data_IF_990167608557
#
_entry.id   IF_990167608557
#
_cell.length_a   1.000
_cell.length_b   1.000
_cell.length_c   1.000
_cell.angle_alpha   90.00
_cell.angle_beta   90.00
_cell.angle_gamma   90.00
#
_symmetry.space_group_name_H-M   'P 1'
#
loop_
_entity.id
_entity.type
_entity.pdbx_description
1 polymer ?
#
# COMPACT_ATOMS: atom_id res chain seq x y z
N UNK A 1 14.54 -12.77 -8.16
CA UNK A 1 15.40 -12.79 -6.93
C UNK A 1 14.46 -12.14 -5.89
N UNK A 2 14.76 -12.55 -4.58
CA UNK A 2 14.32 -11.09 -3.80
C UNK A 2 15.40 -10.36 -3.30
N UNK A 3 14.52 -9.15 -3.61
CA UNK A 3 16.06 -7.70 -3.18
C UNK A 3 16.15 -6.92 -2.39
N UNK A 4 15.99 -7.66 -1.31
CA UNK A 4 15.55 -6.85 0.29
C UNK A 4 15.76 -8.04 1.17
N UNK A 5 16.20 -7.93 2.29
CA UNK A 5 16.74 -8.50 3.25
C UNK A 5 15.30 -8.47 4.47
N UNK A 6 14.70 -7.78 4.27
CA UNK A 6 13.65 -7.70 5.30
C UNK A 6 12.32 -8.05 4.82
N UNK A 7 11.89 -8.92 5.82
CA UNK A 7 10.16 -9.66 6.01
C UNK A 7 9.17 -8.34 6.09
N UNK A 8 8.06 -9.35 5.46
CA UNK A 8 6.98 -8.21 4.89
C UNK A 8 6.65 -7.18 6.18
N UNK A 9 6.56 -8.01 7.58
CA UNK A 9 6.26 -6.86 8.56
C UNK A 9 7.09 -6.19 9.16
N UNK A 10 8.56 -6.02 8.74
CA UNK A 10 9.60 -4.78 8.86
C UNK A 10 9.07 -3.71 7.99
N UNK A 11 8.82 -4.21 6.23
CA UNK A 11 8.33 -3.46 5.45
C UNK A 11 7.01 -2.72 5.54
N UNK A 12 5.93 -3.26 6.17
CA UNK A 12 5.01 -2.66 6.59
C UNK A 12 5.33 -1.71 7.98
N UNK A 13 5.85 -1.91 8.53
CA UNK A 13 6.43 -0.92 9.61
C UNK A 13 6.98 0.02 8.97
N UNK A 14 7.86 -0.25 8.02
CA UNK A 14 8.36 1.14 7.16
C UNK A 14 7.45 2.13 6.71
N UNK A 15 6.65 1.52 6.38
CA UNK A 15 5.29 2.12 5.35
C UNK A 15 4.67 2.50 6.59
N UNK A 16 4.20 2.66 6.87
CA UNK A 16 3.02 2.95 8.78
C UNK A 16 3.72 4.51 8.87
N UNK A 17 5.26 3.86 9.37
CA UNK A 17 5.56 5.01 9.69
C UNK A 17 5.78 6.16 8.60
N UNK A 18 6.21 6.00 7.83
CA UNK A 18 6.06 7.08 6.50
C UNK A 18 4.60 7.46 5.93
N UNK A 19 3.55 6.91 6.90
CA UNK A 19 2.30 6.96 6.82
C UNK A 19 1.61 7.87 7.50
N UNK A 20 2.57 8.39 8.90
CA UNK A 20 2.21 8.91 9.47
C UNK A 20 1.61 8.42 11.11
N UNK A 21 1.74 7.31 10.96
CA UNK A 21 1.46 5.91 11.64
C UNK A 21 0.32 5.94 12.25
N UNK A 22 -0.50 4.67 13.35
CA UNK A 22 -1.73 4.71 13.42
C UNK A 22 -2.32 6.15 14.36
N UNK A 23 -1.34 6.66 15.05
CA UNK A 23 -1.98 7.72 15.64
C UNK A 23 -3.05 8.75 14.85
N UNK A 24 -2.69 8.84 13.98
CA UNK A 24 -3.51 9.33 12.76
C UNK A 24 -4.49 8.81 11.65
N UNK A 25 -4.26 7.78 11.28
CA UNK A 25 -4.75 6.59 10.60
C UNK A 25 -5.44 5.60 11.29
N UNK A 26 -6.07 4.91 10.59
CA UNK A 26 -6.83 3.63 10.72
C UNK A 26 -5.49 2.86 9.53
N UNK A 27 -4.45 1.66 10.36
CA UNK A 27 -4.31 1.03 9.45
C UNK A 27 -4.58 -0.42 9.23
N UNK A 28 -4.72 -1.06 8.25
CA UNK A 28 -4.96 -2.37 8.44
C UNK A 28 -4.18 -3.37 7.04
N UNK A 29 -2.86 -4.44 7.62
CA UNK A 29 -2.36 -4.90 6.77
C UNK A 29 -3.03 -6.05 6.48
N UNK A 30 -2.71 -6.86 5.28
CA UNK A 30 -3.84 -7.50 4.66
C UNK A 30 -4.87 -8.18 4.51
N UNK A 31 -5.38 -6.92 3.82
CA UNK A 31 -6.96 -6.30 3.72
C UNK A 31 -7.70 -7.43 2.84
N UNK A 32 -8.22 -8.61 3.23
CA UNK A 32 -8.61 -9.63 2.28
C UNK A 32 -10.42 -9.37 2.65
N UNK A 33 -11.20 -9.89 0.96
CA UNK A 33 -12.39 -10.73 1.69
C UNK A 33 -13.44 -9.28 1.88
N UNK A 34 -14.35 -8.43 1.45
CA UNK A 34 -15.35 -7.98 2.11
C UNK A 34 -15.71 -6.59 2.58
N UNK A 35 -14.49 -5.71 1.70
CA UNK A 35 -14.64 -4.37 2.10
C UNK A 35 -14.19 -3.73 0.61
N UNK A 36 -12.60 -4.32 0.11
CA UNK A 36 -12.49 -3.71 -1.28
C UNK A 36 -12.78 -4.73 -2.76
N UNK A 37 -13.01 -4.81 -3.48
CA UNK A 37 -13.08 -5.55 -4.47
C UNK A 37 -12.02 -6.59 -4.92
N UNK A 38 -11.03 -6.62 -4.43
CA UNK A 38 -9.49 -7.05 -4.28
C UNK A 38 -8.82 -7.15 -3.32
N UNK A 39 -7.44 -8.25 -2.70
CA UNK A 39 -7.10 -8.23 -1.39
C UNK A 39 -5.99 -6.72 -1.85
N UNK A 40 -5.72 -6.11 -0.64
CA UNK A 40 -4.52 -5.21 -0.50
C UNK A 40 -3.65 -5.61 0.25
N UNK A 41 -2.54 -5.14 0.48
CA UNK A 41 -1.24 -5.82 1.34
C UNK A 41 -1.60 -4.66 2.40
N UNK A 42 -1.53 -3.41 2.56
CA UNK A 42 -2.06 -2.61 3.31
C UNK A 42 -3.14 -1.53 2.97
N UNK A 43 -3.67 -1.38 4.27
CA UNK A 43 -4.33 -0.20 3.67
C UNK A 43 -3.84 1.28 4.80
N UNK A 44 -4.56 2.64 4.66
CA UNK A 44 -4.37 3.55 5.46
C UNK A 44 -6.27 4.30 4.98
N UNK A 45 -6.51 4.50 6.42
CA UNK A 45 -7.70 5.45 6.37
C UNK A 45 -7.36 6.85 6.98
N UNK A 46 -6.98 8.00 6.00
CA UNK A 46 -6.81 8.89 7.66
C UNK A 46 -7.90 10.03 7.68
N UNK A 47 -7.67 10.74 8.83
CA UNK A 47 -8.64 11.48 9.49
C UNK A 47 -9.88 12.17 8.59
N UNK A 48 -9.73 12.60 7.88
CA UNK A 48 -10.65 13.13 6.64
C UNK A 48 -11.04 11.85 5.86
N UNK A 49 -11.19 10.85 5.69
CA UNK A 49 -11.80 9.72 5.46
C UNK A 49 -11.51 9.20 4.45
N UNK A 50 -10.21 9.03 3.59
CA UNK A 50 -9.46 9.23 2.31
C UNK A 50 -8.72 7.72 2.55
N UNK A 51 -8.89 6.87 2.38
CA UNK A 51 -8.12 5.57 2.06
C UNK A 51 -7.24 5.46 0.94
N UNK A 52 -5.93 5.47 1.11
CA UNK A 52 -5.03 5.23 0.73
C UNK A 52 -4.47 3.44 0.71
N UNK A 53 -4.22 2.67 -0.17
CA UNK A 53 -3.83 1.46 -0.56
C UNK A 53 -2.29 1.20 -1.23
N UNK A 54 -1.50 0.43 -0.75
CA UNK A 54 -0.34 0.10 -0.73
C UNK A 54 0.01 -1.07 -1.10
N UNK A 55 0.65 -1.51 -2.54
CA UNK A 55 1.18 -2.76 -2.53
C UNK A 55 2.55 -3.10 -2.29
N UNK A 56 3.14 -4.40 -1.59
CA UNK A 56 4.32 -4.41 -1.52
C UNK A 56 4.92 -5.13 -2.19
N UNK A 57 5.81 -4.77 -3.05
CA UNK A 57 6.66 -6.23 -4.14
C UNK A 57 8.00 -6.16 -4.00
N UNK A 58 8.99 -7.72 -3.13
CA UNK A 58 9.78 -7.48 -3.39
C UNK A 58 10.71 -8.32 -4.10
N UNK A 59 10.04 -7.85 -5.64
CA UNK A 59 11.20 -8.22 -6.37
C UNK A 59 10.68 -8.04 -7.72
N UNK A 60 11.21 -7.45 -8.79
CA UNK A 60 10.91 -7.05 -10.29
C UNK A 60 9.86 -8.09 -11.22
N UNK A 61 10.29 -9.11 -10.72
CA UNK A 61 9.01 -10.89 -11.13
C UNK A 61 7.80 -10.05 -10.01
N UNK A 62 7.90 -10.16 -9.17
CA UNK A 62 6.60 -10.13 -8.17
C UNK A 62 5.87 -8.65 -8.65
N UNK A 63 6.68 -7.60 -8.84
CA UNK A 63 6.04 -5.92 -9.47
C UNK A 63 5.33 -6.22 -11.02
N UNK A 64 6.44 -6.89 -11.79
CA UNK A 64 5.62 -7.68 -13.49
C UNK A 64 3.85 -8.37 -13.26
N UNK A 65 4.78 -9.34 -12.30
CA UNK A 65 3.21 -10.06 -12.07
C UNK A 65 1.78 -9.93 -11.96
N UNK A 66 2.16 -8.30 -11.09
CA UNK A 66 0.63 -7.49 -10.86
C UNK A 66 -0.05 -7.20 -11.78
N UNK A 67 0.79 -6.97 -12.61
CA UNK A 67 -0.10 -6.33 -14.48
C UNK A 67 -0.07 -6.96 -15.12
N UNK A 68 -0.23 -8.44 -15.02
CA UNK A 68 -1.35 -9.36 -15.60
C UNK A 68 -2.14 -9.92 -14.89
N UNK A 69 -2.56 -9.43 -13.70
CA UNK A 69 -3.98 -9.63 -13.09
C UNK A 69 -4.78 -8.73 -13.75
N UNK A 70 -6.46 -9.31 -14.55
CA UNK A 70 -6.79 -8.50 -14.70
C UNK A 70 -8.14 -7.31 -13.71
N UNK A 71 -7.81 -7.62 -12.08
CA UNK A 71 -8.03 -7.00 -11.37
C UNK A 71 -7.36 -5.23 -11.13
N UNK A 72 -7.87 -4.19 -11.43
CA UNK A 72 -6.92 -2.90 -11.52
C UNK A 72 -7.82 -2.17 -9.92
N UNK A 73 -5.83 -1.90 -9.36
CA UNK A 73 -6.69 -1.33 -7.95
C UNK A 73 -7.19 -0.14 -8.17
N UNK A 74 -7.47 0.50 -8.93
CA UNK A 74 -8.59 2.30 -9.18
C UNK A 74 -10.03 2.01 -9.56
N UNK A 75 -10.32 0.65 -9.77
CA UNK A 75 -11.70 0.21 -10.16
C UNK A 75 -12.41 0.01 -8.99
N UNK A 76 -11.50 0.07 -7.91
CA UNK A 76 -12.85 0.63 -6.57
C UNK A 76 -13.01 2.16 -6.40
N UNK A 77 -13.96 2.90 -6.10
CA UNK A 77 -14.08 4.37 -6.04
C UNK A 77 -13.69 4.77 -4.58
N UNK A 78 -13.65 3.75 -3.48
CA UNK A 78 -12.90 3.99 -1.81
C UNK A 78 -11.44 3.86 -1.90
N UNK A 79 -10.99 3.58 -2.94
CA UNK A 79 -9.64 4.04 -3.13
C UNK A 79 -9.09 5.72 -4.04
N UNK A 80 -8.66 6.37 -2.94
CA UNK A 80 -8.28 7.61 -3.40
C UNK A 80 -6.77 7.67 -3.51
N UNK A 81 -5.74 7.19 -2.73
CA UNK A 81 -4.31 6.66 -3.43
C UNK A 81 -3.86 5.32 -3.45
N UNK A 82 -3.50 5.52 -4.11
CA UNK A 82 -2.42 3.85 -4.78
C UNK A 82 -0.75 4.27 -5.02
N UNK A 83 -0.25 2.94 -4.83
CA UNK A 83 1.15 3.20 -4.93
C UNK A 83 2.09 1.60 -4.36
N UNK A 84 2.63 1.40 -5.68
CA UNK A 84 3.70 0.29 -4.71
C UNK A 84 4.77 0.69 -4.27
N UNK A 85 5.36 -0.38 -3.34
CA UNK A 85 6.29 0.17 -2.42
C UNK A 85 7.60 -1.16 -3.10
N UNK A 86 8.62 -0.79 -3.49
CA UNK A 86 9.83 -1.94 -3.67
C UNK A 86 11.05 -1.75 -3.49
N UNK A 87 11.94 -2.21 -3.04
CA UNK A 87 13.35 -2.16 -3.16
C UNK A 87 13.71 -1.27 -3.82
N UNK A 88 14.83 -0.06 -2.95
CA UNK A 88 15.23 0.90 -3.77
C UNK A 88 15.85 0.33 -4.98
N UNK A 89 16.46 -0.81 -4.73
CA UNK A 89 17.32 -1.62 -5.98
C UNK A 89 17.19 -1.59 -7.30
N UNK A 90 15.33 -1.54 -7.17
CA UNK A 90 14.69 -2.00 -8.41
C UNK A 90 14.13 -0.58 -8.41
N UNK A 91 14.07 0.15 -7.86
CA UNK A 91 13.02 1.34 -7.90
C UNK A 91 12.82 1.70 -9.52
N UNK A 92 13.47 1.95 -10.13
CA UNK A 92 14.17 2.59 -11.50
C UNK A 92 13.72 1.56 -12.49
N UNK A 93 13.84 0.11 -12.56
CA UNK A 93 13.22 -0.59 -13.58
C UNK A 93 11.33 -0.58 -12.89
N UNK A 94 11.03 -0.35 -12.09
CA UNK A 94 9.65 -0.70 -11.69
C UNK A 94 9.22 0.90 -12.44
N UNK A 95 9.59 1.69 -12.12
CA UNK A 95 9.05 3.18 -12.96
C UNK A 95 8.89 2.96 -14.50
N UNK A 96 10.46 2.87 -14.96
CA UNK A 96 9.83 2.15 -16.07
C UNK A 96 9.18 1.40 -16.70
N UNK A 97 9.12 0.31 -16.13
CA UNK A 97 7.78 -0.36 -16.53
C UNK A 97 6.48 0.03 -16.46
N UNK A 98 6.45 0.31 -15.09
CA UNK A 98 5.48 1.05 -14.75
C UNK A 98 4.57 2.09 -15.99
N UNK A 99 5.59 2.73 -16.01
CA UNK A 99 5.15 4.00 -17.46
C UNK A 99 5.08 3.47 -19.12
N UNK A 100 5.25 2.10 -18.49
CA UNK A 100 5.53 1.75 -20.17
C UNK A 100 3.58 0.31 -20.08
N UNK A 101 3.55 -0.22 -19.37
CA UNK A 101 2.48 -1.08 -18.82
C UNK A 101 1.10 -0.96 -17.72
N UNK A 102 1.17 0.72 -17.54
CA UNK A 102 0.19 1.05 -16.90
C UNK A 102 -1.04 1.65 -17.92
N UNK A 103 -2.04 0.42 -18.32
CA UNK A 103 -2.58 1.35 -19.58
C UNK A 103 -4.03 1.18 -19.27
N UNK A 104 -4.48 2.41 -19.03
CA UNK A 104 -5.96 2.94 -19.54
C UNK A 104 -6.43 2.87 -17.82
N UNK A 105 -6.55 3.00 -17.16
CA UNK A 105 -6.69 3.51 -15.89
C UNK A 105 -6.08 3.41 -14.85
N UNK A 106 -5.58 5.14 -14.86
CA UNK A 106 -4.82 5.32 -14.29
C UNK A 106 -5.03 7.06 -13.74
N UNK A 107 -5.09 7.22 -12.69
CA UNK A 107 -5.23 8.40 -11.39
C UNK A 107 -4.74 9.34 -12.19
N UNK A 108 -5.87 10.50 -13.35
CA UNK A 108 -5.34 10.96 -14.03
C UNK A 108 -4.48 10.85 -15.39
N UNK A 109 -4.73 10.17 -15.55
CA UNK A 109 -4.19 9.24 -17.00
C UNK A 109 -2.39 9.70 -16.08
N UNK A 110 -2.46 9.32 -15.42
CA UNK A 110 -0.77 9.25 -14.85
C UNK A 110 -0.34 7.77 -14.50
N UNK A 111 1.25 7.33 -14.97
CA UNK A 111 1.08 5.89 -13.96
C UNK A 111 0.94 5.91 -12.58
N UNK A 112 1.09 4.69 -11.99
CA UNK A 112 0.78 4.80 -10.81
C UNK A 112 2.26 5.02 -10.13
N UNK A 113 1.63 5.42 -8.86
CA UNK A 113 3.00 5.82 -7.56
C UNK A 113 4.02 4.45 -7.32
N UNK A 114 5.32 4.59 -7.74
CA UNK A 114 6.19 3.82 -7.17
C UNK A 114 7.07 4.55 -6.05
N UNK A 115 7.37 4.03 -4.99
CA UNK A 115 8.33 4.20 -3.65
C UNK A 115 9.55 3.11 -3.78
N UNK A 116 10.53 3.67 -3.52
CA UNK A 116 11.93 2.81 -2.74
C UNK A 116 11.36 2.64 -1.71
N UNK A 117 11.99 1.45 -0.86
CA UNK A 117 12.56 1.75 0.32
C UNK A 117 13.80 1.08 0.55
N UNK A 118 14.51 0.63 1.63
CA UNK A 118 16.20 0.47 1.56
C UNK A 118 15.82 -0.23 3.01
N UNK A 119 16.94 -1.68 3.26
CA UNK A 119 17.13 -2.10 4.64
C UNK A 119 16.83 -1.04 6.28
N UNK A 120 17.43 -0.30 5.86
CA UNK A 120 17.62 1.13 7.01
C UNK A 120 16.65 1.66 7.07
N UNK A 121 15.16 1.31 6.17
CA UNK A 121 13.99 2.17 6.63
C UNK A 121 14.19 3.64 5.94
N UNK A 122 15.03 4.12 5.08
CA UNK A 122 14.92 5.30 4.00
C UNK A 122 13.52 4.72 3.09
N UNK A 123 12.70 5.52 2.58
CA UNK A 123 12.37 6.37 1.61
C UNK A 123 11.71 6.89 0.43
N UNK A 124 12.01 6.62 -0.62
CA UNK A 124 12.32 7.46 -1.26
C UNK A 124 11.23 7.50 -2.56
N UNK A 125 11.17 8.95 -3.40
CA UNK A 125 10.33 8.71 -4.37
C UNK A 125 10.85 8.18 -5.76
N UNK A 126 9.87 8.92 -6.60
CA UNK A 126 10.25 8.41 -8.24
C UNK A 126 11.67 9.22 -8.74
N UNK A 127 12.17 10.40 -8.42
CA UNK A 127 13.13 10.72 -8.55
C UNK A 127 14.50 10.13 -7.69
N UNK A 128 14.20 9.37 -7.06
CA UNK A 128 15.16 9.18 -6.16
C UNK A 128 15.49 10.03 -5.21
N UNK A 129 15.00 10.76 -4.22
CA UNK A 129 14.53 11.84 -3.46
C UNK A 129 14.22 11.25 -2.22
N UNK A 130 14.91 11.53 -0.61
CA UNK A 130 14.82 10.75 0.65
C UNK A 130 13.06 11.34 0.67
N UNK A 131 12.13 11.15 1.01
CA UNK A 131 10.48 11.49 1.57
C UNK A 131 10.90 11.02 2.74
N UNK A 132 10.31 12.17 3.55
CA UNK A 132 9.73 11.93 5.10
C UNK A 132 8.24 11.83 5.65
N UNK A 133 8.04 12.03 4.52
CA UNK A 133 6.28 12.07 4.90
C UNK A 133 5.66 11.99 3.48
N UNK A 134 4.19 11.26 3.93
CA UNK A 134 3.15 10.71 3.08
C UNK A 134 3.38 11.78 1.78
N UNK A 135 3.53 11.04 0.91
CA UNK A 135 2.55 10.82 -0.84
C UNK A 135 2.06 12.17 -1.06
N UNK A 136 2.61 12.92 -2.20
CA UNK A 136 2.43 13.52 -3.01
C UNK A 136 1.63 13.12 -4.14
N UNK A 137 0.73 12.11 -4.38
CA UNK A 137 0.32 11.61 -5.42
C UNK A 137 -0.83 12.05 -6.33
N UNK A 138 -0.59 11.31 -7.48
CA UNK A 138 -2.08 11.47 -8.39
C UNK A 138 -3.43 10.75 -7.59
N UNK A 139 -3.94 11.32 -7.37
CA UNK A 139 -5.17 11.65 -6.15
C UNK A 139 -6.19 10.64 -7.64
N UNK A 140 -7.14 9.37 -7.47
CA UNK A 140 -7.89 8.65 -8.04
C UNK A 140 -9.18 10.33 -8.36
N UNK A 141 -9.59 10.95 -9.23
CA UNK A 141 -10.44 11.87 -9.17
C UNK A 141 -12.10 11.53 -9.27
N UNK A 142 -11.87 10.08 -9.09
CA UNK A 142 -13.47 9.12 -9.17
C UNK A 142 -13.95 8.87 -7.76
N UNK A 143 -12.48 8.90 -6.59
CA UNK A 143 -12.60 8.15 -5.43
C UNK A 143 -13.63 9.37 -4.24
N UNK A 144 -14.07 8.66 -3.68
CA UNK A 144 -15.19 8.92 -2.92
C UNK A 144 -14.42 9.24 -1.30
N UNK A 145 -14.93 9.94 -0.32
CA UNK A 145 -14.57 9.48 1.04
C UNK A 145 -15.46 8.64 1.65
N UNK A 146 -14.55 7.24 2.59
CA UNK A 146 -15.14 6.66 3.49
C UNK A 146 -16.24 6.87 4.01
N UNK A 147 -17.61 6.19 4.19
CA UNK A 147 -18.76 6.82 4.84
C UNK A 147 -18.53 6.29 6.63
N UNK A 148 -19.14 6.49 7.74
CA UNK A 148 -18.36 6.43 8.93
C UNK A 148 -18.82 4.69 9.19
N UNK A 149 -19.91 4.24 8.61
CA UNK A 149 -19.97 2.63 9.09
C UNK A 149 -18.36 1.92 8.12
N UNK A 150 -18.24 2.62 6.96
CA UNK A 150 -16.90 1.97 6.10
C UNK A 150 -15.74 1.95 6.94
N UNK A 151 -15.15 3.63 7.84
CA UNK A 151 -13.86 3.17 8.85
C UNK A 151 -14.37 2.02 10.12
N UNK A 152 -15.60 2.10 10.55
CA UNK A 152 -15.81 1.45 11.70
C UNK A 152 -15.08 0.11 11.12
N UNK A 153 -16.06 -0.48 9.87
CA UNK A 153 -15.67 -1.56 9.37
C UNK A 153 -14.00 -2.02 9.11
N UNK A 154 -13.38 -1.03 8.37
CA UNK A 154 -11.92 -1.17 8.52
C UNK A 154 -11.43 -0.84 9.61
N UNK A 155 -11.54 -0.55 10.82
CA UNK A 155 -11.23 -0.30 12.25
C UNK A 155 -11.57 -1.79 12.51
N UNK A 156 -12.55 -2.43 12.45
CA UNK A 156 -12.79 -3.85 13.05
C UNK A 156 -12.18 -4.78 12.17
N UNK A 157 -12.17 -4.39 11.52
CA UNK A 157 -11.06 -6.11 10.21
C UNK A 157 -9.62 -5.97 10.51
N UNK A 158 -8.90 -4.46 10.99
CA UNK A 158 -7.70 -4.41 11.65
C UNK A 158 -7.65 -4.83 13.15
N UNK A 159 -8.92 -4.56 13.95
CA UNK A 159 -8.94 -5.48 15.37
C UNK A 159 -8.85 -7.14 15.57
N UNK A 160 -9.49 -7.24 14.27
CA UNK A 160 -9.88 -8.63 13.91
C UNK A 160 -8.41 -9.95 13.58
N UNK A 161 -7.71 -8.81 13.00
CA UNK A 161 -6.21 -9.28 12.52
C UNK A 161 -5.39 -9.09 13.68
N UNK A 162 -5.60 -8.60 14.57
CA UNK A 162 -4.67 -8.52 15.93
C UNK A 162 -5.05 -9.41 17.03
N UNK A 163 -6.36 -9.76 16.84
CA UNK A 163 -6.59 -11.13 17.65
C UNK A 163 -5.91 -11.90 17.64
N UNK A 164 -5.78 -12.76 16.56
CA UNK A 164 -5.51 -14.26 16.77
C UNK A 164 -3.74 -14.09 16.46
N UNK A 165 -2.77 -13.13 16.73
CA UNK A 165 -1.56 -12.79 17.11
C UNK A 165 -1.35 -12.99 18.55
N UNK A 166 -2.10 -11.87 18.90
CA UNK A 166 -1.91 -12.06 20.56
C UNK A 166 -2.68 -13.38 21.53
N UNK A 167 -3.56 -14.38 20.92
CA UNK A 167 -3.78 -15.68 21.41
C UNK A 167 -2.74 -15.94 21.36
N UNK A 168 -2.10 -16.50 20.13
CA UNK A 168 -0.69 -16.85 19.82
C UNK A 168 0.74 -17.36 20.89
N UNK A 169 0.41 -16.14 21.46
CA UNK A 169 1.43 -15.63 22.50
C UNK A 169 1.57 -16.07 23.61
N UNK A 170 -0.30 -16.06 24.48
CA UNK A 170 -0.53 -16.35 25.51
C UNK A 170 -0.95 -18.02 25.97
N UNK A 171 -0.41 -18.90 24.85
CA UNK A 171 -1.00 -20.08 24.62
C UNK A 171 0.53 -20.91 25.07
N UNK A 172 2.05 -20.12 25.27
CA UNK A 172 3.38 -20.83 24.95
C UNK A 172 3.83 -19.97 26.34
N UNK A 173 3.09 -20.87 28.19
CA UNK A 173 3.42 -21.17 28.87
C UNK A 173 3.75 -22.72 29.56
#
# INVERSE_FOLDING_TARGET
>A
MIETKLSVKEIERIIVAYLGGVRTNIIVPNLSWGFLNHEADLIAVDKNGYLTEVEIKRSFEDFKADFKKDNYHDTDERVFRFGYFVPKSILKECIEYNSEHCKGVTFNDKPYSVFGFTDDGKVYDEEGRIIHRAFSYSNNPRSRKLFLEERLKVAHLGCMRLYPRLRKKSIKR
#
